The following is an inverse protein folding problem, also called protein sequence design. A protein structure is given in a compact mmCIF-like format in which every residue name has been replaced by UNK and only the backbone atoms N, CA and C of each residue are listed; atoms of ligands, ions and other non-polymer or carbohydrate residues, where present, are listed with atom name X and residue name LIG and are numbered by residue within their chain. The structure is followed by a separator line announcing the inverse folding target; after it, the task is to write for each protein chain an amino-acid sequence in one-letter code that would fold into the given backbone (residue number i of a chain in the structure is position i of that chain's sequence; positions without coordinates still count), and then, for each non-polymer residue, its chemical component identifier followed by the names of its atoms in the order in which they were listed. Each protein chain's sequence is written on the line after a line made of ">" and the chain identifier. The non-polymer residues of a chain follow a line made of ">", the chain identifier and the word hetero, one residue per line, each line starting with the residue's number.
data_IF_663413477884
#
_entry.id   IF_663413477884
#
_cell.length_a   1.000
_cell.length_b   1.000
_cell.length_c   1.000
_cell.angle_alpha   90.00
_cell.angle_beta   90.00
_cell.angle_gamma   90.00
#
_symmetry.space_group_name_H-M   'P 1'
#
loop_
_entity.id
_entity.type
_entity.pdbx_description
1 polymer ?
#
# COMPACT_ATOMS: atom_id res chain seq x y z
N UNK A 1 -0.03 -1.28 12.33
CA UNK A 1 0.02 -0.93 11.13
C UNK A 1 -1.30 -0.75 10.87
N UNK A 2 -2.34 -1.81 11.24
CA UNK A 2 -3.62 -1.83 10.61
C UNK A 2 -4.35 -0.19 10.61
N UNK A 3 -4.30 0.00 11.97
CA UNK A 3 -5.13 1.73 12.10
C UNK A 3 -4.03 2.49 10.87
N UNK A 4 -3.20 2.67 10.84
CA UNK A 4 -2.68 3.79 10.20
C UNK A 4 -2.90 3.77 8.94
N UNK A 5 -2.55 2.28 8.12
CA UNK A 5 -3.57 2.23 6.44
C UNK A 5 -4.52 2.14 6.78
N UNK A 6 -5.31 2.30 7.41
CA UNK A 6 -7.33 2.74 7.84
C UNK A 6 -7.01 3.88 7.55
N UNK A 7 -6.33 4.83 8.26
CA UNK A 7 -6.36 6.66 8.22
C UNK A 7 -5.98 6.62 6.50
N UNK A 8 -4.86 6.44 6.57
CA UNK A 8 -4.40 6.76 4.82
C UNK A 8 -5.38 6.31 3.94
N UNK A 9 -6.23 5.37 3.92
CA UNK A 9 -6.99 4.86 2.75
C UNK A 9 -8.57 6.07 2.75
N UNK A 10 -8.81 5.93 4.05
CA UNK A 10 -9.75 6.80 4.82
C UNK A 10 -9.32 8.49 4.00
N UNK A 11 -8.20 9.39 4.43
CA UNK A 11 -8.11 10.26 4.34
C UNK A 11 -8.01 10.48 2.64
N UNK A 12 -7.26 9.41 1.85
CA UNK A 12 -7.55 9.48 0.29
C UNK A 12 -8.35 9.25 -0.29
N UNK A 13 -9.68 8.31 0.30
CA UNK A 13 -11.22 8.59 -0.15
C UNK A 13 -11.28 9.98 -0.06
N UNK A 14 -11.07 10.82 1.00
CA UNK A 14 -11.93 11.93 0.98
C UNK A 14 -10.90 13.06 0.35
N UNK A 15 -9.85 12.69 -0.26
CA UNK A 15 -9.41 13.40 -1.05
C UNK A 15 -9.32 13.42 -2.71
N UNK A 16 -10.14 12.05 -2.89
CA UNK A 16 -10.74 11.49 -4.33
C UNK A 16 -12.00 12.00 -4.00
N UNK A 17 -13.45 12.04 -3.03
CA UNK A 17 -14.31 13.06 -2.82
C UNK A 17 -14.14 14.27 -3.09
N UNK A 18 -12.93 14.53 -3.07
CA UNK A 18 -13.17 16.08 -3.00
C UNK A 18 -12.93 16.73 -4.44
N UNK A 19 -12.12 15.71 -5.23
CA UNK A 19 -11.75 15.69 -6.36
C UNK A 19 -13.19 15.65 -7.30
N UNK A 20 -14.16 15.35 -6.93
CA UNK A 20 -15.25 15.26 -7.38
C UNK A 20 -16.75 16.47 -7.57
N UNK A 21 -16.33 17.27 -6.29
CA UNK A 21 -17.05 18.08 -6.75
C UNK A 21 -16.89 19.70 -7.30
N UNK A 22 -15.21 19.61 -7.85
CA UNK A 22 -14.53 20.57 -8.64
C UNK A 22 -15.05 20.21 -10.17
N UNK A 23 -15.48 20.96 -11.25
CA UNK A 23 -15.39 21.08 -12.55
C UNK A 23 -14.33 20.71 -13.22
N UNK A 24 -13.10 20.27 -12.39
CA UNK A 24 -11.81 20.22 -13.44
C UNK A 24 -11.55 18.81 -13.15
N UNK A 25 -10.38 18.36 -13.95
CA UNK A 25 -10.54 17.35 -14.28
C UNK A 25 -10.49 15.77 -14.00
N UNK A 26 -11.19 15.05 -13.84
CA UNK A 26 -11.28 13.80 -13.27
C UNK A 26 -9.62 12.68 -13.15
N UNK A 27 -8.91 12.98 -13.99
CA UNK A 27 -7.38 12.64 -14.39
C UNK A 27 -6.53 12.01 -12.89
N UNK A 28 -6.63 12.80 -11.90
CA UNK A 28 -6.23 11.88 -10.86
C UNK A 28 -7.42 11.63 -10.09
N UNK A 29 -8.04 11.36 -9.65
CA UNK A 29 -9.04 11.20 -9.11
C UNK A 29 -8.95 9.44 -8.87
N UNK A 30 -8.72 9.19 -9.84
CA UNK A 30 -8.53 7.43 -9.90
C UNK A 30 -7.41 6.96 -9.76
N UNK A 31 -6.40 7.79 -9.69
CA UNK A 31 -5.11 6.91 -9.09
C UNK A 31 -5.21 7.44 -7.60
N UNK A 32 -5.85 8.54 -6.57
CA UNK A 32 -6.30 8.87 -5.57
C UNK A 32 -7.08 7.37 -5.22
N UNK A 33 -8.16 7.01 -5.70
CA UNK A 33 -9.33 5.88 -5.55
C UNK A 33 -7.93 4.48 -5.43
N UNK A 34 -8.25 4.15 -6.55
CA UNK A 34 -6.88 2.96 -6.87
C UNK A 34 -5.45 2.71 -5.32
N UNK A 35 -5.07 4.25 -4.77
CA UNK A 35 -4.47 3.86 -3.72
C UNK A 35 -5.40 4.14 -2.74
N UNK A 36 -6.03 4.82 -1.96
CA UNK A 36 -7.03 4.54 -1.43
C UNK A 36 -7.71 2.78 -1.11
N UNK A 37 -8.18 2.26 -2.72
CA UNK A 37 -8.69 0.84 -2.20
C UNK A 37 -6.77 -0.24 -1.98
N UNK A 38 -6.46 0.01 -2.20
CA UNK A 38 -4.68 -0.39 -1.76
C UNK A 38 -4.86 -0.66 -0.50
N UNK A 39 -4.58 0.87 0.29
CA UNK A 39 -4.80 0.81 1.80
C UNK A 39 -5.85 -0.01 2.48
N UNK A 40 -6.79 0.39 1.75
CA UNK A 40 -8.44 -0.95 2.57
C UNK A 40 -8.27 -1.96 2.26
N UNK A 41 -7.25 -2.44 1.05
CA UNK A 41 -6.99 -3.81 0.60
C UNK A 41 -6.19 -4.57 1.92
N UNK A 42 -5.02 -3.78 1.88
CA UNK A 42 -3.92 -3.71 3.38
C UNK A 42 -4.54 -4.11 4.21
N UNK A 43 -5.97 -4.08 5.24
CA UNK A 43 -6.73 -4.11 6.24
C UNK A 43 -6.88 -5.45 6.21
N UNK A 44 -7.37 -5.60 5.21
CA UNK A 44 -7.97 -7.22 5.07
C UNK A 44 -7.05 -8.48 5.86
N UNK A 45 -7.72 -9.48 6.49
CA UNK A 45 -7.05 -10.17 7.60
C UNK A 45 -6.49 -11.56 6.65
N UNK A 46 -7.58 -11.68 5.40
CA UNK A 46 -7.61 -12.94 4.62
C UNK A 46 -7.28 -12.45 3.35
N UNK A 47 -5.77 -12.46 3.02
CA UNK A 47 -5.71 -12.39 1.57
C UNK A 47 -4.35 -13.61 1.45
N UNK A 48 -4.75 -14.03 -0.24
CA UNK A 48 -3.71 -15.67 -0.40
C UNK A 48 -2.41 -15.03 -0.66
N UNK A 49 -1.14 -15.37 -0.75
CA UNK A 49 0.45 -14.94 -0.67
C UNK A 49 0.68 -14.74 -1.95
N UNK A 50 -0.18 -14.72 -3.32
CA UNK A 50 0.04 -14.61 -4.36
C UNK A 50 -0.59 -13.17 -4.66
N UNK A 51 -1.60 -13.17 -4.06
CA UNK A 51 -2.71 -11.38 -4.00
C UNK A 51 -1.70 -10.52 -3.10
N UNK A 52 -0.98 -10.36 -2.18
CA UNK A 52 0.33 -10.05 -1.17
C UNK A 52 1.17 -9.66 -2.03
N UNK A 53 1.70 -11.00 -2.86
CA UNK A 53 2.83 -10.02 -4.05
C UNK A 53 1.97 -9.41 -4.97
N UNK A 54 0.71 -9.57 -5.68
CA UNK A 54 0.44 -8.31 -6.55
C UNK A 54 0.12 -7.02 -5.91
N UNK A 55 -0.61 -6.62 -4.95
CA UNK A 55 -0.66 -6.06 -4.12
C UNK A 55 0.24 -5.11 -3.33
N UNK A 56 1.59 -5.75 -3.54
CA UNK A 56 3.16 -5.07 -3.04
C UNK A 56 3.53 -4.37 -4.25
N UNK A 57 3.19 -5.35 -5.35
CA UNK A 57 3.87 -4.53 -6.64
C UNK A 57 3.21 -3.63 -7.12
N UNK A 58 1.35 -3.32 -7.51
CA UNK A 58 0.29 -2.35 -7.04
C UNK A 58 0.87 -1.09 -6.88
N UNK A 59 1.23 -1.50 -5.01
CA UNK A 59 1.42 -0.43 -4.42
C UNK A 59 2.52 0.59 -5.14
N UNK A 60 3.68 -0.53 -5.25
CA UNK A 60 4.88 -0.09 -5.63
C UNK A 60 4.48 0.90 -7.01
N UNK A 61 3.71 0.28 -8.05
CA UNK A 61 3.21 1.05 -9.13
C UNK A 61 2.82 2.67 -9.06
N UNK A 62 1.91 2.26 -8.03
CA UNK A 62 0.98 3.55 -7.84
C UNK A 62 2.05 4.90 -7.10
N UNK A 63 2.95 4.06 -6.38
CA UNK A 63 4.13 5.29 -5.80
C UNK A 63 4.55 6.06 -6.73
N UNK A 64 5.29 5.32 -7.81
CA UNK A 64 5.35 5.78 -9.27
C UNK A 64 4.76 6.66 -9.47
N UNK A 65 3.31 6.59 -9.82
CA UNK A 65 2.38 7.08 -10.50
C UNK A 65 2.33 8.81 -9.66
N UNK A 66 2.01 8.84 -8.43
CA UNK A 66 1.85 10.00 -7.91
C UNK A 66 3.00 10.42 -7.84
N UNK A 67 4.35 9.88 -7.75
CA UNK A 67 5.48 11.16 -8.06
C UNK A 67 5.71 11.20 -9.44
N UNK A 68 5.40 10.83 -10.45
CA UNK A 68 5.40 11.29 -12.04
C UNK A 68 4.02 12.30 -11.83
N UNK A 69 3.20 12.12 -11.53
CA UNK A 69 2.36 12.83 -11.20
C UNK A 69 2.80 14.60 -10.75
N UNK A 70 3.19 14.45 -9.88
CA UNK A 70 4.08 15.71 -9.00
C UNK A 70 5.20 16.02 -9.99
N UNK A 71 5.91 15.58 -10.55
CA UNK A 71 7.15 15.75 -11.53
C UNK A 71 6.12 16.25 -12.87
N UNK A 72 5.09 16.16 -13.12
CA UNK A 72 4.34 16.54 -14.27
C UNK A 72 3.83 17.84 -14.06
N UNK A 73 3.70 17.98 -12.49
CA UNK A 73 2.43 19.01 -12.32
C UNK A 73 3.89 20.34 -12.23
N UNK A 74 5.18 20.06 -11.77
CA UNK A 74 6.10 21.28 -10.91
C UNK A 74 6.59 21.81 -12.43
N UNK A 75 6.64 21.56 -13.48
CA UNK A 75 7.17 22.99 -14.62
C UNK A 75 5.99 23.69 -14.49
N UNK A 76 4.48 23.64 -14.14
CA UNK A 76 3.37 24.80 -14.51
C UNK A 76 3.21 25.21 -12.92
N UNK A 77 3.70 25.21 -12.15
CA UNK A 77 3.75 25.56 -10.34
C UNK A 77 4.91 26.95 -10.92
N UNK A 78 5.95 27.33 -11.35
CA UNK A 78 7.11 28.11 -11.32
C UNK A 78 6.29 29.47 -11.92
N UNK A 79 5.47 29.66 -12.26
CA UNK A 79 4.47 31.08 -12.81
C UNK A 79 3.51 31.33 -11.65
N UNK A 80 2.92 30.72 -10.90
CA UNK A 80 1.17 30.96 -10.30
C UNK A 80 1.14 29.85 -9.39
N UNK A 81 2.25 29.09 -8.71
CA UNK A 81 2.23 28.23 -7.07
C UNK A 81 0.91 28.80 -6.61
N UNK A 82 0.66 30.29 -6.17
CA UNK A 82 -0.04 30.71 -5.28
C UNK A 82 -1.43 31.28 -5.10
N UNK A 83 -1.84 31.14 -6.75
CA UNK A 83 -2.59 32.05 -8.01
C UNK A 83 -3.46 30.92 -7.74
N UNK A 84 -3.25 29.74 -8.30
CA UNK A 84 -4.10 28.55 -8.82
C UNK A 84 -4.31 27.37 -8.16
N UNK A 85 -5.26 26.84 -8.10
CA UNK A 85 -5.64 25.74 -7.53
C UNK A 85 -4.35 24.37 -7.94
N UNK A 86 -3.67 24.85 -8.50
CA UNK A 86 -3.06 23.20 -8.99
C UNK A 86 -1.37 23.47 -7.42
N UNK A 87 -1.51 23.93 -7.22
CA UNK A 87 -0.24 23.49 -5.89
C UNK A 87 -1.05 22.87 -5.10
N UNK A 88 -2.37 22.95 -4.80
CA UNK A 88 -3.32 21.53 -3.76
C UNK A 88 -2.83 20.13 -3.85
N UNK A 89 -2.75 20.52 -5.97
CA UNK A 89 -2.76 18.95 -6.24
C UNK A 89 -1.65 17.86 -6.39
N UNK A 90 0.14 19.27 -6.68
CA UNK A 90 1.21 18.72 -6.51
C UNK A 90 1.26 18.40 -4.85
N UNK A 91 0.90 19.35 -4.08
CA UNK A 91 1.19 18.73 -2.64
C UNK A 91 0.28 17.59 -2.20
N UNK A 92 -0.88 17.18 -2.49
CA UNK A 92 -1.61 16.01 -2.32
C UNK A 92 -0.90 14.86 -2.95
N UNK A 93 -0.38 14.91 -3.94
CA UNK A 93 -0.32 13.78 -5.07
C UNK A 93 1.31 13.27 -4.20
N UNK A 94 2.08 14.26 -3.49
CA UNK A 94 3.47 14.09 -2.89
C UNK A 94 3.20 13.53 -1.38
N UNK A 95 1.99 14.24 -0.80
CA UNK A 95 1.92 13.23 0.45
C UNK A 95 1.37 12.32 0.03
N UNK A 96 0.64 11.79 -0.80
CA UNK A 96 -0.26 10.71 -1.45
C UNK A 96 0.76 9.41 -1.98
N UNK A 97 2.12 9.92 -2.59
CA UNK A 97 3.22 9.12 -2.57
C UNK A 97 3.69 8.92 -1.04
N UNK A 98 3.93 9.47 -0.33
CA UNK A 98 4.83 8.87 0.76
C UNK A 98 3.23 8.27 1.75
N UNK A 99 2.14 8.58 1.74
CA UNK A 99 1.19 7.89 2.04
C UNK A 99 1.27 6.72 2.07
N UNK A 100 1.90 6.38 0.87
CA UNK A 100 1.56 4.49 0.38
C UNK A 100 3.12 3.78 0.61
N UNK A 101 3.82 4.53 1.38
CA UNK A 101 5.24 3.86 2.02
C UNK A 101 4.64 2.73 3.24
N UNK A 102 4.29 3.07 4.23
CA UNK A 102 3.78 2.71 4.95
C UNK A 102 2.56 1.21 4.42
N UNK A 103 1.77 1.73 3.59
CA UNK A 103 1.32 0.63 3.05
C UNK A 103 1.84 -0.71 2.71
N UNK A 104 2.95 -0.27 1.69
CA UNK A 104 3.91 -0.79 1.15
C UNK A 104 4.55 -2.01 2.13
N UNK A 105 5.30 -1.12 2.96
CA UNK A 105 5.50 -1.98 4.03
C UNK A 105 4.80 -3.11 4.79
N UNK A 106 3.34 -2.88 5.23
CA UNK A 106 2.37 -3.77 5.54
C UNK A 106 2.96 -4.77 4.79
N UNK A 107 2.64 -5.12 3.33
CA UNK A 107 2.41 -6.06 2.27
C UNK A 107 3.99 -6.57 2.73
N UNK A 108 5.06 -5.94 2.45
CA UNK A 108 6.32 -6.77 2.54
C UNK A 108 6.30 -7.38 4.38
N UNK A 109 6.33 -6.93 5.22
CA UNK A 109 5.74 -7.58 6.45
C UNK A 109 5.15 -8.99 6.65
N UNK A 110 3.86 -8.68 5.99
CA UNK A 110 3.07 -10.22 5.59
C UNK A 110 3.57 -10.95 4.93
N UNK A 111 4.36 -10.60 3.85
CA UNK A 111 5.06 -11.74 2.59
C UNK A 111 6.34 -11.80 3.56
N UNK A 112 7.19 -11.25 4.51
CA UNK A 112 8.26 -12.07 5.08
C UNK A 112 8.08 -12.41 5.75
N UNK A 113 6.63 -12.75 7.19
CA UNK A 113 6.00 -13.68 8.13
C UNK A 113 5.57 -14.85 7.37
N UNK A 114 4.93 -15.05 6.45
CA UNK A 114 4.47 -15.79 5.70
C UNK A 114 5.45 -17.13 5.40
N UNK A 115 6.50 -16.41 4.73
CA UNK A 115 7.73 -17.24 4.41
C UNK A 115 8.64 -17.89 5.96
N UNK A 116 8.76 -16.97 6.46
CA UNK A 116 9.89 -17.49 7.97
C UNK A 116 8.22 -18.72 8.38
N UNK A 117 6.89 -18.58 8.49
CA UNK A 117 6.15 -19.67 8.96
C UNK A 117 6.08 -20.51 8.19
N UNK A 118 6.73 -20.76 6.59
CA UNK A 118 6.73 -21.85 5.83
C UNK A 118 7.94 -21.98 6.15
N UNK A 119 8.95 -21.94 6.35
CA UNK A 119 10.37 -22.43 6.77
C UNK A 119 10.75 -22.73 8.18
N UNK A 120 10.10 -22.31 9.42
CA UNK A 120 10.10 -22.76 10.39
C UNK A 120 8.90 -24.33 10.12
N UNK A 121 7.81 -24.44 9.54
CA UNK A 121 7.13 -25.44 9.63
C UNK A 121 8.08 -26.74 8.85
N UNK A 122 8.87 -26.72 7.75
CA UNK A 122 9.65 -27.26 6.92
C UNK A 122 10.84 -27.92 7.83
N UNK A 123 11.18 -26.96 8.80
CA UNK A 123 12.23 -27.21 10.16
C UNK A 123 11.49 -28.00 10.61
N UNK A 124 10.35 -27.92 11.16
CA UNK A 124 9.83 -28.84 12.27
C UNK A 124 9.45 -29.89 12.19
N UNK A 125 9.24 -30.42 10.55
CA UNK A 125 8.69 -31.61 9.94
C UNK A 125 10.57 -32.73 9.96
N UNK A 126 11.59 -32.06 9.92
CA UNK A 126 12.41 -32.78 10.17
C UNK A 126 13.24 -33.37 11.59
N UNK A 127 11.97 -33.10 13.04
CA UNK A 127 12.73 -33.51 13.88
C UNK A 127 12.29 -35.62 13.96
N UNK A 128 13.47 -35.97 14.54
CA UNK A 128 13.34 -37.82 14.28
C UNK A 128 12.10 -37.99 15.01
N UNK A 129 11.88 -39.76 14.50
CA UNK A 129 10.64 -40.07 15.01
C UNK A 129 11.04 -40.31 16.62
N UNK A 130 9.79 -39.46 17.32
CA UNK A 130 9.93 -40.22 18.79
C UNK A 130 10.54 -41.63 19.02
N UNK A 131 11.32 -41.80 19.70
CA UNK A 131 11.93 -42.79 19.82
C UNK A 131 10.77 -43.78 20.82
N UNK A 132 10.58 -44.98 20.30
CA UNK A 132 9.38 -45.86 21.26
C UNK A 132 9.33 -46.46 22.15
N UNK A 133 8.22 -46.52 22.88
CA UNK A 133 8.01 -46.71 24.20
C UNK A 133 9.00 -47.71 24.62
N UNK A 134 9.25 -47.51 25.72
CA UNK A 134 10.66 -48.48 26.70
C UNK A 134 10.02 -49.70 26.65
N UNK A 135 10.99 -50.98 25.89
CA UNK A 135 10.64 -52.19 26.12
C UNK A 135 10.90 -52.54 27.47
N UNK A 136 9.84 -52.68 28.25
CA UNK A 136 9.50 -53.69 30.03
C UNK A 136 10.53 -55.16 29.96
N UNK A 137 11.04 -54.66 30.84
CA UNK A 137 12.19 -55.77 30.83
C UNK A 137 11.80 -56.37 32.02
#
# INVERSE_FOLDING_TARGET
>A
MIYVNALIGVVLLLVTALQFDDLHPVRWALVYFAGASLSLLSTLPRLSLNMIRFLACATTAMLFFYFAGFFLLVPGLEADWYLKPHGGDAQGLLFAGFAMIPVLSAFSCRMKSERDYAHRAAGATQLPPLVGPPKAL
#
